data_IF_826021762003
#
_entry.id   IF_826021762003
#
_cell.length_a   1.000
_cell.length_b   1.000
_cell.length_c   1.000
_cell.angle_alpha   90.00
_cell.angle_beta   90.00
_cell.angle_gamma   90.00
#
_symmetry.space_group_name_H-M   'P 1'
#
loop_
_entity.id
_entity.type
_entity.pdbx_description
1 polymer ?
#
# COMPACT_ATOMS: atom_id res chain seq x y z
N UNK A 1 -4.33 8.94 13.07
CA UNK A 1 -4.89 8.50 11.74
C UNK A 1 -3.52 8.78 10.78
N UNK A 2 -2.83 7.84 9.97
CA UNK A 2 -2.03 7.80 8.81
C UNK A 2 -2.67 8.51 7.55
N UNK A 3 -2.24 9.67 7.06
CA UNK A 3 -2.82 10.15 5.57
C UNK A 3 -1.23 9.64 4.55
N UNK A 4 -1.60 8.79 3.60
CA UNK A 4 -0.81 8.37 2.98
C UNK A 4 -1.22 9.05 1.18
N UNK A 5 -0.52 9.60 0.68
CA UNK A 5 -0.44 10.19 -0.79
C UNK A 5 -0.58 8.80 -1.76
N UNK A 6 -1.57 9.08 -2.65
CA UNK A 6 -1.84 8.00 -3.91
C UNK A 6 -0.84 8.28 -4.55
N UNK A 7 -0.30 7.49 -5.84
CA UNK A 7 0.70 7.37 -6.44
C UNK A 7 0.31 8.13 -7.53
N UNK A 8 0.90 8.77 -8.51
CA UNK A 8 0.03 9.74 -9.61
C UNK A 8 -0.78 8.83 -10.94
N UNK A 9 0.05 7.31 -10.61
CA UNK A 9 -0.58 6.50 -11.86
C UNK A 9 -1.59 5.42 -11.40
N UNK A 10 -1.90 5.86 -9.95
CA UNK A 10 -2.84 4.76 -9.73
C UNK A 10 -4.64 5.89 -10.44
N UNK A 11 -5.57 5.07 -10.98
CA UNK A 11 -6.86 5.40 -11.67
C UNK A 11 -7.69 4.90 -10.65
N UNK A 12 -8.22 5.93 -9.65
CA UNK A 12 -9.20 5.28 -8.88
C UNK A 12 -10.96 5.75 -9.67
N UNK A 13 -11.31 4.47 -8.68
CA UNK A 13 -12.98 4.68 -9.18
C UNK A 13 -13.63 5.54 -9.33
N UNK A 14 -14.83 6.09 -9.71
CA UNK A 14 -15.66 7.12 -9.57
C UNK A 14 -15.93 7.45 -8.33
N UNK A 15 -15.82 8.87 -7.84
CA UNK A 15 -16.48 8.98 -6.26
C UNK A 15 -17.73 8.82 -6.10
N UNK A 16 -18.04 7.72 -4.74
CA UNK A 16 -19.70 7.46 -4.82
C UNK A 16 -19.38 7.98 -3.19
N UNK A 17 -21.22 7.61 -3.14
CA UNK A 17 -21.35 7.30 -1.23
C UNK A 17 -21.16 5.66 -0.54
N UNK A 18 -21.04 5.61 0.26
CA UNK A 18 -20.66 4.10 0.86
C UNK A 18 -19.49 3.63 0.40
N UNK A 19 -19.35 2.43 0.52
CA UNK A 19 -18.22 1.73 0.98
C UNK A 19 -17.72 1.18 -0.44
N UNK A 20 -16.84 1.00 -1.15
CA UNK A 20 -16.40 0.63 -2.72
C UNK A 20 -16.78 -0.64 -2.55
N UNK A 21 -16.59 -1.62 -1.83
CA UNK A 21 -16.55 -3.33 -1.75
C UNK A 21 -17.05 -3.26 -0.79
N UNK A 22 -18.11 -4.79 -0.91
CA UNK A 22 -18.91 -5.55 0.13
C UNK A 22 -18.47 -6.62 0.59
N UNK A 23 -17.34 -6.49 1.57
CA UNK A 23 -17.00 -7.62 2.08
C UNK A 23 -17.41 -7.84 3.64
N UNK A 24 -17.61 -8.70 4.01
CA UNK A 24 -17.78 -8.81 5.29
C UNK A 24 -17.14 -8.33 6.29
N UNK A 25 -17.65 -7.82 7.66
CA UNK A 25 -16.96 -6.95 8.45
C UNK A 25 -16.83 -8.17 9.33
N UNK A 26 -15.83 -7.99 10.34
CA UNK A 26 -15.49 -9.29 11.45
C UNK A 26 -15.79 -8.53 12.84
N UNK A 27 -15.83 -9.15 14.04
CA UNK A 27 -16.68 -8.89 15.05
C UNK A 27 -15.61 -7.35 15.58
N UNK A 28 -14.47 -7.18 15.06
CA UNK A 28 -13.80 -6.38 15.66
C UNK A 28 -14.32 -4.80 14.21
N UNK A 29 -14.90 -4.67 13.55
CA UNK A 29 -15.04 -3.86 12.60
C UNK A 29 -14.18 -3.80 11.58
N UNK A 30 -13.88 -4.91 11.26
CA UNK A 30 -12.37 -4.97 10.07
C UNK A 30 -12.89 -5.68 8.90
N UNK A 31 -12.83 -5.39 7.86
CA UNK A 31 -12.97 -6.41 6.77
C UNK A 31 -11.64 -6.92 6.05
N UNK A 32 -10.43 -7.11 6.56
CA UNK A 32 -9.69 -7.66 5.71
C UNK A 32 -9.36 -8.15 5.62
N UNK A 33 -9.76 -9.46 6.96
CA UNK A 33 -9.82 -11.22 6.64
C UNK A 33 -10.66 -11.52 4.98
N UNK A 34 -11.61 -11.13 5.04
CA UNK A 34 -12.68 -11.49 4.22
C UNK A 34 -11.94 -10.71 2.45
N UNK A 35 -11.29 -9.27 2.67
CA UNK A 35 -11.15 -8.77 1.62
C UNK A 35 -9.49 -9.62 0.90
N UNK A 36 -8.76 -9.84 2.50
CA UNK A 36 -7.32 -10.64 1.91
C UNK A 36 -7.75 -12.22 1.23
N UNK A 37 -9.00 -13.20 1.54
CA UNK A 37 -9.34 -14.20 1.17
C UNK A 37 -9.74 -13.70 -0.05
N UNK A 38 -10.42 -13.10 -0.81
CA UNK A 38 -11.25 -13.00 -1.63
C UNK A 38 -9.49 -12.31 -2.90
N UNK A 39 -8.59 -11.61 -2.70
CA UNK A 39 -7.51 -11.10 -3.12
C UNK A 39 -6.79 -12.21 -3.58
N UNK A 40 -6.32 -12.89 -2.28
CA UNK A 40 -5.46 -14.32 -2.70
C UNK A 40 -6.29 -14.92 -3.30
N UNK A 41 -7.42 -15.47 -3.09
CA UNK A 41 -8.13 -16.59 -4.20
C UNK A 41 -7.92 -16.14 -5.72
N UNK A 42 -7.65 -14.83 -5.80
CA UNK A 42 -7.78 -14.22 -7.39
C UNK A 42 -5.93 -14.19 -8.10
N UNK A 43 -5.48 -14.15 -6.66
CA UNK A 43 -3.80 -13.80 -6.99
C UNK A 43 -3.41 -15.59 -7.41
N UNK A 44 -3.87 -16.74 -6.51
CA UNK A 44 -3.95 -18.18 -7.03
C UNK A 44 -4.12 -18.45 -8.05
N UNK A 45 -5.13 -17.59 -8.58
CA UNK A 45 -5.83 -18.13 -9.97
C UNK A 45 -4.45 -17.88 -10.99
N UNK A 46 -3.94 -16.85 -10.79
CA UNK A 46 -3.34 -15.91 -12.06
C UNK A 46 -1.70 -16.02 -11.53
N UNK A 47 -1.31 -16.46 -10.82
CA UNK A 47 0.67 -16.92 -10.07
C UNK A 47 -0.06 -17.88 -9.17
N UNK A 48 -0.26 -19.24 -9.45
CA UNK A 48 -0.28 -20.50 -9.14
C UNK A 48 0.97 -20.42 -7.76
N UNK A 49 1.55 -20.38 -7.07
CA UNK A 49 2.61 -19.91 -6.32
C UNK A 49 2.14 -20.08 -4.86
N UNK A 50 2.33 -20.96 -3.86
CA UNK A 50 1.83 -20.61 -2.46
C UNK A 50 2.97 -19.59 -1.74
N UNK A 51 3.80 -19.08 -1.99
CA UNK A 51 4.57 -17.91 -1.60
C UNK A 51 4.00 -16.17 -1.88
N UNK A 52 2.83 -16.31 -3.22
CA UNK A 52 2.52 -14.89 -3.83
C UNK A 52 1.30 -14.57 -3.22
N UNK A 53 1.51 -13.97 -2.32
CA UNK A 53 0.02 -13.21 -2.18
C UNK A 53 -0.26 -12.23 -1.74
N UNK A 54 -0.92 -11.25 -1.73
CA UNK A 54 -1.53 -10.01 -1.00
C UNK A 54 -0.25 -9.23 -1.04
N UNK A 55 -0.12 -9.81 0.49
CA UNK A 55 1.16 -8.91 1.14
C UNK A 55 1.97 -8.96 0.62
N UNK A 56 2.98 -10.09 -0.96
CA UNK A 56 3.67 -9.63 -1.77
C UNK A 56 4.09 -8.38 -2.05
N UNK A 57 2.45 -7.76 -2.59
CA UNK A 57 2.99 -6.70 -3.62
C UNK A 57 3.18 -5.08 -2.26
N UNK A 58 2.90 -5.60 -1.19
CA UNK A 58 3.87 -4.30 -0.09
C UNK A 58 4.98 -4.68 0.01
N UNK A 59 5.62 -5.68 -0.20
CA UNK A 59 6.93 -6.05 -0.22
C UNK A 59 7.57 -5.42 -1.27
N UNK A 60 6.99 -5.85 -2.32
CA UNK A 60 7.28 -5.25 -3.87
C UNK A 60 7.31 -3.64 -3.87
N UNK A 61 6.69 -3.11 -3.62
CA UNK A 61 6.08 -1.47 -3.06
C UNK A 61 7.51 -1.21 -1.95
N UNK A 62 7.85 -1.77 -1.09
CA UNK A 62 9.13 -1.28 -0.25
C UNK A 62 9.99 -1.81 -1.34
N UNK A 63 10.77 -2.62 -1.75
CA UNK A 63 11.80 -2.64 -2.77
C UNK A 63 11.85 -1.73 -3.94
N UNK A 64 10.48 -0.98 -4.47
CA UNK A 64 10.81 -0.33 -5.66
C UNK A 64 11.01 1.30 -5.24
N UNK A 65 10.54 1.64 -3.74
CA UNK A 65 10.40 2.71 -3.05
C UNK A 65 12.32 2.58 -2.52
N UNK A 66 12.91 1.76 -1.93
CA UNK A 66 14.40 1.44 -1.88
C UNK A 66 15.45 1.83 -3.01
N UNK A 67 15.19 1.17 -4.13
CA UNK A 67 15.35 1.01 -5.22
C UNK A 67 15.67 2.76 -5.96
N UNK A 68 14.18 3.20 -5.53
CA UNK A 68 14.36 5.13 -5.90
C UNK A 68 15.17 5.54 -5.34
N UNK A 69 15.59 5.17 -4.26
CA UNK A 69 16.30 6.36 -2.95
C UNK A 69 15.54 7.04 -1.84
N UNK A 70 14.20 6.28 -1.97
CA UNK A 70 13.26 7.08 -0.33
C UNK A 70 13.71 6.38 0.49
N UNK A 71 13.93 7.07 1.46
CA UNK A 71 14.24 6.96 3.41
C UNK A 71 13.35 5.96 3.43
N UNK A 72 13.98 5.22 4.46
CA UNK A 72 13.12 4.44 5.16
C UNK A 72 11.96 4.74 5.95
N UNK A 73 12.57 5.84 6.69
CA UNK A 73 10.98 6.21 7.13
C UNK A 73 10.03 6.36 6.40
N UNK A 74 9.84 7.39 5.28
CA UNK A 74 9.03 7.38 4.58
C UNK A 74 8.70 5.76 3.95
N UNK A 75 9.27 5.05 3.12
CA UNK A 75 9.27 4.12 2.74
C UNK A 75 8.00 2.91 4.02
N UNK A 76 8.15 2.96 5.12
CA UNK A 76 7.89 2.30 6.10
C UNK A 76 6.70 3.20 6.63
N UNK A 77 6.68 4.35 6.65
CA UNK A 77 5.43 5.19 6.79
C UNK A 77 4.09 4.75 5.65
N UNK A 78 4.70 5.10 4.18
CA UNK A 78 3.84 5.00 3.44
C UNK A 78 2.99 2.81 3.19
N UNK A 79 4.36 2.01 3.92
CA UNK A 79 3.76 0.51 3.66
C UNK A 79 3.35 0.58 4.85
N UNK A 80 3.13 1.27 6.21
CA UNK A 80 2.64 0.90 7.37
C UNK A 80 3.38 -0.18 7.76
N UNK A 81 4.58 -0.02 7.89
CA UNK A 81 5.64 -0.85 8.79
C UNK A 81 5.88 0.01 10.01
N UNK A 82 5.56 0.15 11.47
CA UNK A 82 6.30 0.41 12.57
C UNK A 82 7.76 -0.08 12.39
N UNK A 83 8.37 0.60 12.16
CA UNK A 83 10.00 0.65 12.50
C UNK A 83 9.72 0.70 14.21
N UNK A 84 10.33 0.00 15.41
CA UNK A 84 10.15 -0.43 16.44
C UNK A 84 10.89 0.67 17.00
N UNK A 85 11.34 1.85 16.71
CA UNK A 85 11.82 2.79 17.19
C UNK A 85 10.87 3.73 16.69
N UNK A 86 10.31 4.35 18.21
CA UNK A 86 9.80 5.67 18.03
C UNK A 86 7.82 5.88 17.30
N UNK A 87 7.07 5.43 18.26
CA UNK A 87 5.80 6.00 17.62
C UNK A 87 5.73 7.60 18.19
N UNK A 88 5.98 8.54 16.85
CA UNK A 88 4.88 9.81 16.98
C UNK A 88 6.28 10.80 16.77
N UNK A 89 7.09 10.78 16.83
CA UNK A 89 7.95 11.85 16.86
C UNK A 89 8.82 12.31 15.52
N UNK A 90 8.86 11.10 14.74
CA UNK A 90 9.58 10.87 13.60
C UNK A 90 8.76 10.88 12.54
N UNK A 91 7.39 10.88 12.25
CA UNK A 91 6.11 11.13 11.44
C UNK A 91 5.45 12.78 11.33
N UNK A 92 5.92 13.39 12.73
CA UNK A 92 5.25 14.61 12.43
C UNK A 92 5.83 15.76 11.69
N UNK A 93 6.70 15.42 11.16
CA UNK A 93 7.89 16.25 10.29
C UNK A 93 7.66 16.38 9.20
N UNK A 94 7.51 15.41 8.53
CA UNK A 94 7.15 14.99 6.53
C UNK A 94 6.16 15.49 6.41
N UNK A 95 5.70 16.93 5.33
CA UNK A 95 4.81 17.00 4.69
C UNK A 95 4.10 15.81 3.77
N UNK A 96 2.71 16.10 3.55
CA UNK A 96 1.77 15.78 2.53
C UNK A 96 2.38 15.56 1.29
N UNK A 97 3.10 16.71 0.84
CA UNK A 97 3.67 16.73 -0.28
C UNK A 97 4.98 16.15 -0.72
N UNK A 98 6.11 16.30 0.48
CA UNK A 98 7.16 15.53 0.40
C UNK A 98 6.66 13.89 0.25
N UNK A 99 6.22 13.39 1.24
CA UNK A 99 5.91 11.82 1.16
C UNK A 99 4.73 11.31 -0.66
N UNK A 100 4.30 12.91 -0.95
CA UNK A 100 3.44 12.24 -2.15
C UNK A 100 5.01 12.25 -3.94
N UNK A 101 5.92 13.35 -3.41
CA UNK A 101 7.01 13.51 -4.38
C UNK A 101 8.07 11.96 -4.21
N UNK A 102 8.06 11.47 -3.20
CA UNK A 102 8.72 10.34 -2.37
C UNK A 102 7.73 9.05 -3.11
N UNK A 103 7.03 8.45 -3.15
CA UNK A 103 6.09 7.63 -3.63
C UNK A 103 6.03 7.97 -4.56
N UNK A 104 5.78 8.85 -5.18
CA UNK A 104 5.73 9.00 -7.27
C UNK A 104 7.18 8.29 -7.87
N UNK A 105 8.01 8.38 -7.22
CA UNK A 105 9.43 7.55 -7.24
C UNK A 105 9.43 6.39 -7.93
N UNK A 106 8.31 5.59 -7.05
CA UNK A 106 8.22 3.85 -7.47
C UNK A 106 8.20 3.98 -8.31
N UNK A 107 8.74 2.78 -9.13
CA UNK A 107 7.88 2.80 -10.78
C UNK A 107 8.73 0.82 -10.75
N UNK A 108 7.78 0.65 -11.46
CA UNK A 108 7.38 -1.08 -11.79
C UNK A 108 8.18 -1.15 -12.85
N UNK A 109 9.58 -1.65 -13.72
CA UNK A 109 9.87 -1.83 -14.56
C UNK A 109 9.07 -2.55 -16.12
N UNK A 110 8.39 -3.17 -15.47
CA UNK A 110 7.33 -3.60 -16.29
C UNK A 110 5.89 -3.63 -16.48
N UNK A 111 5.39 -2.79 -15.63
CA UNK A 111 4.40 -1.71 -16.25
C UNK A 111 4.97 -0.40 -16.63
N UNK A 112 3.59 -0.65 -18.13
CA UNK A 112 3.89 0.51 -19.21
C UNK A 112 2.85 1.69 -18.39
N UNK A 113 3.54 2.46 -18.37
CA UNK A 113 2.63 4.03 -17.28
C UNK A 113 2.31 4.33 -18.74
N UNK A 114 0.89 4.51 -18.55
CA UNK A 114 0.33 5.53 -19.88
C UNK A 114 0.13 7.12 -19.58
#
# INVERSE_FOLDING_TARGET
>A
MRIIPLHPDLVLPPKGTGRLFDYKINEDGLASQDAGRAINSTLQKLVPHPQKMAHSFRETLKELLRDAGVSKDISDFCTGHSSGDVAGTSYGGVGVDIRYNEISKARHPWLKYK
#
